data_IF_640820042566
#
_entry.id   IF_640820042566
#
_cell.length_a   1.000
_cell.length_b   1.000
_cell.length_c   1.000
_cell.angle_alpha   90.00
_cell.angle_beta   90.00
_cell.angle_gamma   90.00
#
_symmetry.space_group_name_H-M   'P 1'
#
loop_
_entity.id
_entity.type
_entity.pdbx_description
1 polymer ?
#
# COMPACT_ATOMS: atom_id res chain seq x y z
N UNK A 1 7.26 -7.04 -10.95
CA UNK A 1 7.01 -5.46 -10.55
C UNK A 1 6.91 -5.67 -8.67
N UNK A 2 5.98 -6.22 -8.13
CA UNK A 2 5.70 -6.01 -6.87
C UNK A 2 7.50 -6.33 -5.75
N UNK A 3 7.90 -7.30 -6.28
CA UNK A 3 9.37 -7.69 -5.54
C UNK A 3 10.05 -6.61 -5.69
N UNK A 4 10.10 -5.97 -7.40
CA UNK A 4 11.31 -4.51 -7.14
C UNK A 4 11.01 -3.40 -5.51
N UNK A 5 9.60 -2.72 -5.89
CA UNK A 5 8.73 -2.32 -5.00
C UNK A 5 9.33 -2.55 -3.54
N UNK A 6 9.07 -3.74 -3.33
CA UNK A 6 9.38 -4.41 -1.89
C UNK A 6 11.11 -4.16 -1.27
N UNK A 7 11.71 -4.76 -2.60
CA UNK A 7 13.19 -4.60 -2.53
C UNK A 7 13.10 -2.80 -1.83
N UNK A 8 12.53 -2.14 -2.58
CA UNK A 8 13.07 -0.79 -2.75
C UNK A 8 12.62 0.07 -1.13
N UNK A 9 11.38 -0.70 -0.79
CA UNK A 9 10.66 -0.05 0.32
C UNK A 9 11.49 -0.74 1.45
N UNK A 10 12.20 -2.31 1.91
CA UNK A 10 12.66 -2.57 2.65
C UNK A 10 14.76 -1.80 2.61
N UNK A 11 15.16 -1.77 1.60
CA UNK A 11 16.57 -0.70 1.51
C UNK A 11 15.83 0.32 2.03
N UNK A 12 14.75 1.39 1.91
CA UNK A 12 14.85 2.65 2.63
C UNK A 12 14.19 2.80 3.71
N UNK A 13 13.69 1.86 4.62
CA UNK A 13 12.62 1.29 5.69
C UNK A 13 12.96 -0.11 6.14
N UNK A 14 14.27 -0.14 6.81
CA UNK A 14 14.76 -1.41 6.84
C UNK A 14 13.63 -2.32 7.89
N UNK A 15 13.43 -1.16 8.82
CA UNK A 15 12.16 -1.65 10.09
C UNK A 15 10.85 -1.80 9.58
N UNK A 16 10.59 -0.95 8.20
CA UNK A 16 9.40 -1.37 7.53
C UNK A 16 8.39 -2.34 7.99
N UNK A 17 7.52 -2.87 7.82
CA UNK A 17 6.35 -3.31 8.01
C UNK A 17 5.28 -3.01 7.30
N UNK A 18 4.31 -3.94 6.55
CA UNK A 18 2.72 -3.61 5.81
C UNK A 18 2.08 -4.72 6.65
N UNK A 19 1.00 -3.78 6.75
CA UNK A 19 -0.33 -4.59 7.77
C UNK A 19 -1.47 -4.27 6.62
N UNK A 20 -1.79 -5.58 6.22
CA UNK A 20 -3.17 -6.04 5.89
C UNK A 20 -4.22 -6.18 6.59
N UNK A 21 -5.21 -5.51 5.99
CA UNK A 21 -6.51 -5.92 6.50
C UNK A 21 -7.93 -5.63 5.56
N UNK A 22 -8.35 -6.44 5.45
CA UNK A 22 -9.82 -7.27 4.95
C UNK A 22 -10.84 -6.17 6.10
N UNK A 23 -11.23 -5.46 4.92
CA UNK A 23 -12.57 -3.99 5.22
C UNK A 23 -13.53 -4.43 5.49
N UNK A 24 -14.17 -5.00 4.58
CA UNK A 24 -15.56 -5.54 4.13
C UNK A 24 -15.40 -6.52 3.12
N UNK A 25 -16.32 -7.23 2.83
CA UNK A 25 -16.80 -8.06 1.51
C UNK A 25 -18.03 -7.23 1.31
N UNK A 26 -18.03 -6.95 -0.24
CA UNK A 26 -19.08 -6.35 -1.03
C UNK A 26 -19.75 -6.74 -2.06
N UNK A 27 -20.82 -6.93 -2.39
CA UNK A 27 -20.98 -7.68 -3.34
C UNK A 27 -20.45 -8.77 -4.10
N UNK A 28 -20.04 -9.56 -3.06
CA UNK A 28 -18.43 -10.07 -3.70
C UNK A 28 -16.86 -10.45 -3.90
N UNK A 29 -17.28 -9.02 -3.46
CA UNK A 29 -15.64 -8.11 -3.87
C UNK A 29 -14.99 -8.26 -2.41
N UNK A 30 -13.78 -8.52 -1.97
CA UNK A 30 -12.80 -8.48 -1.31
C UNK A 30 -12.41 -7.20 -1.31
N UNK A 31 -12.72 -6.50 -0.13
CA UNK A 31 -11.94 -5.06 -0.17
C UNK A 31 -10.99 -4.90 0.95
N UNK A 32 -10.06 -5.07 0.31
CA UNK A 32 -8.56 -5.04 1.30
C UNK A 32 -7.83 -3.50 1.64
N UNK A 33 -7.37 -2.95 2.46
CA UNK A 33 -6.49 -2.19 2.44
C UNK A 33 -4.78 -2.43 3.03
N UNK A 34 -3.86 -1.90 2.53
CA UNK A 34 -2.40 -2.14 3.04
C UNK A 34 -1.93 -0.89 3.13
N UNK A 35 -1.63 -1.11 4.56
CA UNK A 35 -0.68 -0.11 4.92
C UNK A 35 0.88 -0.08 5.36
N UNK A 36 1.84 0.72 4.12
CA UNK A 36 2.98 0.47 4.42
C UNK A 36 3.63 1.36 5.60
N UNK A 37 4.45 1.15 6.60
CA UNK A 37 4.96 2.00 7.47
C UNK A 37 6.34 1.50 8.14
N UNK A 38 6.54 2.23 9.33
CA UNK A 38 7.74 2.08 10.27
C UNK A 38 7.82 2.77 11.57
N UNK A 39 8.02 1.91 12.76
CA UNK A 39 7.92 2.41 13.74
C UNK A 39 6.21 2.73 13.99
N UNK A 40 5.13 2.13 13.89
CA UNK A 40 3.80 2.49 14.06
C UNK A 40 3.26 3.51 13.30
N UNK A 41 4.13 4.28 12.31
CA UNK A 41 3.75 5.41 11.61
C UNK A 41 3.63 4.74 10.01
N UNK A 42 1.95 5.33 9.67
CA UNK A 42 1.60 4.22 8.33
C UNK A 42 2.34 5.96 7.72
N UNK A 43 3.07 5.36 6.79
CA UNK A 43 3.68 6.24 5.73
C UNK A 43 2.60 6.17 4.28
N UNK A 44 2.19 5.37 3.86
CA UNK A 44 1.24 4.85 2.37
C UNK A 44 0.29 4.06 2.58
N UNK A 45 -0.52 4.12 1.95
CA UNK A 45 -1.75 3.10 2.09
C UNK A 45 -2.24 3.05 0.24
N UNK A 46 -2.47 1.25 0.13
CA UNK A 46 -3.40 1.21 -0.92
C UNK A 46 -4.61 0.63 -0.69
N UNK A 47 -5.60 0.68 -1.48
CA UNK A 47 -6.65 -0.45 -1.12
C UNK A 47 -6.89 -1.03 -2.69
N UNK A 48 -7.01 -2.18 -2.35
CA UNK A 48 -7.39 -3.25 -3.44
C UNK A 48 -9.13 -3.74 -3.45
N UNK A 49 -9.85 -4.19 -4.37
CA UNK A 49 -10.55 -4.71 -4.66
C UNK A 49 -11.07 -5.81 -5.57
N UNK A 50 -11.27 -7.21 -5.24
CA UNK A 50 -11.55 -8.31 -5.82
C UNK A 50 -12.45 -9.40 -5.49
N UNK A 51 -12.67 -9.66 -6.30
CA UNK A 51 -13.60 -11.31 -6.21
C UNK A 51 -12.70 -12.59 -5.38
N UNK A 52 -11.37 -12.17 -5.15
CA UNK A 52 -10.31 -13.15 -4.76
C UNK A 52 -9.56 -12.66 -3.66
N UNK A 53 -9.86 -12.90 -2.93
CA UNK A 53 -8.99 -11.94 -1.53
C UNK A 53 -7.55 -11.64 -1.95
N UNK A 54 -6.83 -13.25 -2.26
CA UNK A 54 -5.16 -12.51 -2.36
C UNK A 54 -5.14 -11.82 -4.02
N UNK A 55 -5.94 -11.48 -4.90
CA UNK A 55 -5.66 -10.69 -5.77
C UNK A 55 -6.09 -8.68 -5.25
N UNK A 56 -6.90 -8.96 -4.54
CA UNK A 56 -7.32 -7.75 -3.64
C UNK A 56 -6.15 -7.45 -2.77
N UNK A 57 -5.31 -8.27 -2.55
CA UNK A 57 -4.24 -7.81 -1.31
C UNK A 57 -3.09 -7.15 -1.96
N UNK A 58 -2.49 -8.14 -3.40
CA UNK A 58 -1.54 -7.80 -4.09
C UNK A 58 -1.73 -6.45 -4.86
N UNK A 59 -3.03 -6.02 -5.04
CA UNK A 59 -3.16 -4.69 -5.50
C UNK A 59 -3.17 -3.87 -4.83
N UNK A 60 -3.57 -4.11 -3.68
CA UNK A 60 -3.53 -3.29 -2.45
C UNK A 60 -2.20 -2.94 -1.79
N UNK A 61 -1.32 -3.90 -1.90
CA UNK A 61 0.04 -3.77 -1.34
C UNK A 61 1.16 -3.10 -2.67
N UNK A 62 0.46 -3.15 -4.15
CA UNK A 62 1.25 -2.59 -4.96
C UNK A 62 1.08 -0.90 -5.33
N UNK A 63 -0.31 -1.22 -4.86
CA UNK A 63 -0.61 0.50 -5.10
C UNK A 63 -0.18 1.37 -3.48
N UNK A 64 -0.06 0.81 -2.42
CA UNK A 64 0.91 1.37 -1.19
C UNK A 64 2.29 1.62 -1.49
N UNK A 65 3.02 0.37 -2.29
CA UNK A 65 4.67 0.49 -2.57
C UNK A 65 4.75 1.66 -3.59
N UNK A 66 3.80 1.85 -4.53
CA UNK A 66 3.96 2.76 -6.10
C UNK A 66 4.15 4.07 -4.91
N UNK A 67 2.64 4.11 -4.20
CA UNK A 67 2.80 5.82 -3.50
C UNK A 67 4.15 6.05 -3.06
N UNK A 68 5.08 5.51 -2.45
CA UNK A 68 6.54 5.66 -1.58
C UNK A 68 7.36 5.75 -2.71
N UNK A 69 7.19 4.89 -3.96
CA UNK A 69 8.01 5.46 -4.81
C UNK A 69 7.76 6.70 -5.55
N UNK A 70 6.09 7.13 -5.35
CA UNK A 70 6.16 8.78 -6.73
C UNK A 70 6.78 9.56 -6.14
N UNK A 71 7.26 10.72 -6.29
CA UNK A 71 7.83 12.18 -6.08
C UNK A 71 7.02 12.48 -5.71
N UNK A 72 6.90 12.66 -4.14
CA UNK A 72 5.53 13.96 -3.74
C UNK A 72 6.46 15.01 -4.21
N UNK A 73 4.50 15.04 -5.26
CA UNK A 73 4.87 16.49 -5.87
C UNK A 73 4.55 17.47 -4.48
N UNK A 74 5.64 18.88 -4.66
CA UNK A 74 5.81 19.36 -3.54
C UNK A 74 4.67 20.19 -3.17
N UNK A 75 4.18 20.54 -2.41
CA UNK A 75 2.60 20.66 -2.00
C UNK A 75 2.56 22.01 -2.46
N UNK A 76 1.21 22.19 -3.51
CA UNK A 76 1.00 23.53 -4.16
C UNK A 76 0.75 24.39 -2.88
N UNK A 77 1.48 25.42 -3.14
CA UNK A 77 1.63 26.43 -2.02
C UNK A 77 -0.36 27.20 -2.79
N UNK A 78 -0.91 27.01 -2.37
CA UNK A 78 -2.29 27.59 -2.65
C UNK A 78 -1.84 29.04 -2.47
N UNK A 79 -1.14 30.32 -3.38
CA UNK A 79 -1.00 31.36 -3.47
C UNK A 79 -2.58 31.83 -4.02
#
# INVERSE_FOLDING_TARGET
MLSSLLSQFRQRYPQGSLTSELLTIHDGLYVVRVCAGVNGITLASGLGANTTLETAEDVATTRALERLGAPTAPPTSLI
#
